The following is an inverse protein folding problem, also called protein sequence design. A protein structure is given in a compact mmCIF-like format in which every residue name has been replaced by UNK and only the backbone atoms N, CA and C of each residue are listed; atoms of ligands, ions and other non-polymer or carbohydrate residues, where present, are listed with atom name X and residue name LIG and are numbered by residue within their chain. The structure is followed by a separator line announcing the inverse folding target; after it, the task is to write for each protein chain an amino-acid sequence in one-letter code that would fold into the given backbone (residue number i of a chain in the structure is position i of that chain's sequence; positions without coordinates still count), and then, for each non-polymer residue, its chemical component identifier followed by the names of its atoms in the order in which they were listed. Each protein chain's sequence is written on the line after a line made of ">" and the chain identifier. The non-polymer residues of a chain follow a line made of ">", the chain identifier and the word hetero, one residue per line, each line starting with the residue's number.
data_IF_999986894537
#
_entry.id   IF_999986894537
#
_cell.length_a   1.000
_cell.length_b   1.000
_cell.length_c   1.000
_cell.angle_alpha   90.00
_cell.angle_beta   90.00
_cell.angle_gamma   90.00
#
_symmetry.space_group_name_H-M   'P 1'
#
loop_
_entity.id
_entity.type
_entity.pdbx_description
1 polymer ?
#
# COMPACT_ATOMS: atom_id res chain seq x y z
N UNK A 1 -11.14 15.01 -5.88
CA UNK A 1 -10.78 14.25 -4.71
C UNK A 1 -11.96 13.00 -5.33
N UNK A 2 -11.81 12.08 -5.55
CA UNK A 2 -12.90 10.77 -5.54
C UNK A 2 -13.47 11.24 -3.67
N UNK A 3 -14.49 11.14 -3.47
CA UNK A 3 -14.79 10.47 -2.09
C UNK A 3 -16.09 9.47 -2.27
N UNK A 4 -15.72 8.43 -1.41
CA UNK A 4 -16.27 6.96 -1.77
C UNK A 4 -16.86 6.82 0.34
N UNK A 5 -16.83 8.34 0.76
CA UNK A 5 -17.11 7.71 2.51
C UNK A 5 -16.36 6.86 2.84
N UNK A 6 -15.20 6.57 2.07
CA UNK A 6 -14.76 5.80 3.62
C UNK A 6 -13.30 6.63 4.30
N UNK A 7 -13.13 5.53 5.67
CA UNK A 7 -12.66 6.14 6.70
C UNK A 7 -11.45 6.88 6.60
N UNK A 8 -10.41 6.13 6.00
CA UNK A 8 -9.38 6.53 5.20
C UNK A 8 -9.25 8.24 4.56
N UNK A 9 -10.57 8.34 4.40
CA UNK A 9 -10.65 10.11 3.73
C UNK A 9 -10.50 11.06 4.85
N UNK A 10 -10.91 10.96 5.88
CA UNK A 10 -10.69 11.83 6.70
C UNK A 10 -9.51 12.32 7.65
N UNK A 11 -8.23 11.36 7.34
CA UNK A 11 -6.87 11.84 7.52
C UNK A 11 -5.90 12.05 5.96
N UNK A 12 -6.62 12.06 4.97
CA UNK A 12 -5.99 12.04 4.00
C UNK A 12 -5.46 13.42 3.91
N UNK A 13 -5.78 14.52 4.21
CA UNK A 13 -5.21 15.56 4.57
C UNK A 13 -4.18 16.36 5.50
N UNK A 14 -4.36 15.24 6.30
CA UNK A 14 -3.16 15.25 7.31
C UNK A 14 -1.97 14.31 7.25
N UNK A 15 -2.29 13.08 6.20
CA UNK A 15 -1.15 12.61 5.52
C UNK A 15 -0.54 13.18 4.50
N UNK A 16 -1.07 14.08 3.42
CA UNK A 16 -0.67 14.82 2.35
C UNK A 16 0.39 16.09 3.33
N UNK A 17 -0.39 16.58 4.67
CA UNK A 17 0.53 17.16 5.18
C UNK A 17 1.83 16.99 5.53
N UNK A 18 1.55 15.75 6.37
CA UNK A 18 3.43 14.92 7.01
C UNK A 18 3.85 14.79 5.70
N UNK A 19 3.59 14.19 4.37
CA UNK A 19 4.03 13.63 3.23
C UNK A 19 5.03 14.90 3.19
N UNK A 20 4.36 16.24 2.79
CA UNK A 20 4.83 17.26 2.63
C UNK A 20 5.84 17.85 3.31
N UNK A 21 6.24 17.37 4.46
CA UNK A 21 7.09 17.47 5.98
C UNK A 21 7.93 17.12 6.08
N UNK A 22 7.89 15.71 5.51
CA UNK A 22 8.37 14.51 6.27
C UNK A 22 8.72 13.66 4.93
N UNK A 23 9.66 12.74 5.05
CA UNK A 23 10.41 11.43 3.98
C UNK A 23 9.59 10.48 4.45
N UNK A 24 9.45 9.65 5.52
CA UNK A 24 8.65 8.93 6.15
C UNK A 24 7.64 8.88 6.69
N UNK A 25 6.19 8.56 6.84
CA UNK A 25 4.99 8.43 7.31
C UNK A 25 4.32 6.84 7.16
N UNK A 26 3.95 6.75 9.12
CA UNK A 26 3.38 5.59 8.87
C UNK A 26 1.40 5.56 8.74
N UNK A 27 1.29 5.16 8.41
CA UNK A 27 -0.46 5.38 8.19
C UNK A 27 -1.30 4.30 8.67
N UNK A 28 -1.85 4.07 9.80
CA UNK A 28 -2.54 3.06 10.50
C UNK A 28 -4.20 3.30 10.35
N UNK A 29 -4.46 2.33 9.59
CA UNK A 29 -6.19 2.13 9.14
C UNK A 29 -6.87 0.76 9.31
N UNK A 30 -7.81 0.60 9.87
CA UNK A 30 -7.87 -0.98 10.10
C UNK A 30 -8.51 -1.44 8.46
N UNK A 31 -8.19 -2.91 8.20
CA UNK A 31 -8.75 -3.41 7.13
C UNK A 31 -10.56 -2.69 6.39
N UNK A 32 -10.65 -2.82 5.18
CA UNK A 32 -11.69 -2.07 4.34
C UNK A 32 -11.87 -0.62 4.48
N UNK A 33 -10.56 0.12 5.52
CA UNK A 33 -10.69 1.69 5.52
C UNK A 33 -10.52 2.58 4.00
N UNK A 34 -10.43 1.99 2.81
CA UNK A 34 -9.47 2.44 1.42
C UNK A 34 -8.25 2.44 1.44
N UNK A 35 -7.32 2.46 2.12
CA UNK A 35 -5.96 2.46 2.14
C UNK A 35 -5.65 2.05 0.59
N UNK A 36 -5.01 1.00 0.64
CA UNK A 36 -5.06 0.59 -0.84
C UNK A 36 -5.26 1.16 -1.75
N UNK A 37 -6.46 1.60 -2.00
CA UNK A 37 -7.41 2.66 -3.34
C UNK A 37 -7.42 3.81 -2.88
N UNK A 38 -7.47 4.16 -2.10
CA UNK A 38 -7.62 5.93 -2.23
C UNK A 38 -6.46 6.48 -1.94
N UNK A 39 -5.46 6.21 -0.97
CA UNK A 39 -4.46 6.89 -0.68
C UNK A 39 -3.34 7.24 -1.71
N UNK A 40 -2.81 5.97 -2.68
CA UNK A 40 -2.13 6.15 -3.85
C UNK A 40 -3.11 7.18 -5.03
N UNK A 41 -4.00 7.23 -4.85
CA UNK A 41 -4.59 7.81 -5.91
C UNK A 41 -5.06 9.62 -5.69
N UNK A 42 -5.06 9.65 -4.20
CA UNK A 42 -5.09 10.80 -3.46
C UNK A 42 -3.80 11.78 -3.44
N UNK A 43 -2.57 10.54 -3.37
CA UNK A 43 -0.84 11.76 -3.38
C UNK A 43 -0.95 12.16 -4.64
N UNK A 44 -1.12 11.46 -6.12
CA UNK A 44 -0.70 11.11 -7.23
C UNK A 44 -0.37 13.04 -8.00
N UNK A 45 -1.20 14.22 -7.34
CA UNK A 45 -0.91 15.39 -7.40
C UNK A 45 -0.31 16.62 -6.15
N UNK A 46 0.06 15.58 -5.43
CA UNK A 46 1.08 16.10 -4.71
C UNK A 46 2.49 17.13 -5.01
N UNK A 47 2.57 18.18 -5.41
CA UNK A 47 3.98 18.96 -5.52
C UNK A 47 4.76 18.61 -5.25
N UNK A 48 5.41 17.95 -4.02
CA UNK A 48 6.95 17.31 -3.88
C UNK A 48 6.78 15.88 -4.73
N UNK A 49 5.54 14.98 -5.33
CA UNK A 49 6.43 14.47 -6.10
C UNK A 49 6.76 14.80 -7.29
N UNK A 50 6.39 15.56 -7.65
CA UNK A 50 7.17 16.63 -9.42
C UNK A 50 6.82 15.45 -10.47
N UNK A 51 5.85 15.43 -10.56
CA UNK A 51 5.87 14.17 -11.80
C UNK A 51 6.35 12.64 -11.80
N UNK A 52 6.94 12.75 -11.06
CA UNK A 52 7.33 11.41 -10.61
C UNK A 52 6.26 10.17 -9.94
N UNK A 53 7.04 8.85 -9.88
CA UNK A 53 5.85 7.57 -10.12
C UNK A 53 5.43 7.54 -8.37
N UNK A 54 4.79 6.55 -8.01
CA UNK A 54 4.63 6.41 -6.80
C UNK A 54 4.23 4.38 -7.18
N UNK A 55 5.17 3.93 -6.44
CA UNK A 55 5.20 2.37 -6.25
C UNK A 55 4.62 2.19 -5.07
N UNK A 56 3.55 1.13 -5.46
CA UNK A 56 3.15 0.40 -4.25
C UNK A 56 3.40 -1.15 -4.24
N UNK A 57 3.85 -1.49 -3.14
CA UNK A 57 3.82 -2.60 -2.70
C UNK A 57 2.84 -3.68 -2.18
N UNK A 58 2.54 -4.29 -2.63
CA UNK A 58 1.58 -5.79 -2.24
C UNK A 58 1.78 -6.96 -2.08
N UNK A 59 1.64 -7.68 -0.97
CA UNK A 59 2.52 -9.12 -1.03
C UNK A 59 1.83 -10.00 -1.83
N UNK A 60 0.61 -9.92 -2.29
CA UNK A 60 0.00 -10.70 -3.03
C UNK A 60 -0.45 -10.81 -4.32
N UNK A 61 -0.09 -11.06 -5.26
CA UNK A 61 -0.43 -11.03 -6.78
C UNK A 61 -1.77 -10.94 -6.89
N UNK A 62 -2.69 -11.86 -6.38
CA UNK A 62 -4.03 -11.13 -6.56
C UNK A 62 -4.13 -10.11 -6.36
N UNK A 63 -4.22 -9.73 -4.95
CA UNK A 63 -4.36 -8.16 -4.68
C UNK A 63 -3.50 -7.48 -5.78
N UNK A 64 -2.54 -7.57 -5.91
CA UNK A 64 -1.55 -6.64 -6.88
C UNK A 64 -1.89 -6.16 -8.13
N UNK A 65 -2.92 -7.20 -8.49
CA UNK A 65 -3.81 -7.13 -9.62
C UNK A 65 -5.12 -6.34 -9.84
N UNK A 66 -5.54 -7.17 -8.59
CA UNK A 66 -7.33 -5.97 -7.91
C UNK A 66 -7.00 -4.75 -7.34
N UNK A 67 -5.74 -4.48 -6.94
CA UNK A 67 -5.91 -3.04 -6.77
C UNK A 67 -5.71 -2.15 -7.38
N UNK A 68 -4.84 -2.58 -8.60
CA UNK A 68 -4.57 -2.17 -9.64
C UNK A 68 -6.02 -1.74 -10.29
N UNK A 69 -6.59 -2.89 -10.59
CA UNK A 69 -7.95 -2.80 -11.37
C UNK A 69 -9.23 -1.35 -10.81
N UNK A 70 -8.92 -1.91 -9.34
CA UNK A 70 -9.71 -0.98 -8.41
C UNK A 70 -9.59 0.97 -8.38
N UNK A 71 -8.04 1.07 -8.32
CA UNK A 71 -7.78 2.07 -8.80
C UNK A 71 -7.81 2.43 -10.20
N UNK A 72 -7.69 2.22 -11.02
CA UNK A 72 -8.21 2.51 -12.31
C UNK A 72 -9.37 2.96 -12.41
N UNK A 73 -10.40 2.05 -12.51
CA UNK A 73 -11.73 2.03 -12.26
C UNK A 73 -12.50 3.01 -11.70
N UNK A 74 -11.66 3.87 -10.54
CA UNK A 74 -12.48 4.70 -9.20
C UNK A 74 -12.05 5.98 -10.15
N UNK A 75 -10.96 5.97 -11.22
CA UNK A 75 -10.68 7.17 -12.21
C UNK A 75 -11.28 7.12 -13.89
N UNK A 76 -11.94 6.06 -13.94
CA UNK A 76 -12.55 6.08 -15.42
C UNK A 76 -11.87 4.96 -16.26
N UNK A 77 -10.74 4.59 -15.90
CA UNK A 77 -9.62 4.19 -16.80
C UNK A 77 -9.74 2.76 -16.71
N UNK A 78 -8.41 1.93 -17.67
CA UNK A 78 -8.09 0.85 -17.59
C UNK A 78 -7.13 0.33 -17.20
N UNK A 79 -6.44 -0.83 -16.30
CA UNK A 79 -4.84 -0.40 -15.67
C UNK A 79 -3.70 -1.03 -17.01
N UNK A 80 -2.99 0.21 -16.84
CA UNK A 80 -1.99 0.25 -17.74
C UNK A 80 -2.00 1.88 -18.55
N UNK A 81 -3.10 2.38 -17.49
CA UNK A 81 -3.07 4.19 -18.28
C UNK A 81 -1.99 4.95 -17.18
N UNK A 82 -2.96 5.62 -16.17
CA UNK A 82 -2.21 5.95 -14.95
C UNK A 82 -1.82 5.13 -14.00
N UNK A 83 -2.63 3.75 -14.04
CA UNK A 83 -2.80 2.87 -12.45
C UNK A 83 -2.24 1.67 -13.74
N UNK A 84 -1.23 1.19 -13.11
CA UNK A 84 -0.77 0.01 -14.02
C UNK A 84 -0.51 -0.97 -12.67
N UNK A 85 0.13 -1.98 -13.01
CA UNK A 85 0.79 -3.28 -12.13
C UNK A 85 1.86 -3.69 -12.78
N UNK A 86 3.15 -4.25 -12.00
CA UNK A 86 3.83 -5.31 -12.32
C UNK A 86 4.31 -6.38 -11.30
N UNK A 87 4.03 -7.81 -12.15
CA UNK A 87 4.51 -8.61 -11.03
C UNK A 87 5.07 -9.64 -12.07
N UNK A 88 5.53 -10.91 -11.98
CA UNK A 88 6.33 -11.81 -12.66
C UNK A 88 5.11 -12.66 -13.68
N UNK A 89 5.38 -12.51 -14.82
CA UNK A 89 5.08 -12.86 -15.63
C UNK A 89 3.63 -12.53 -16.32
N UNK A 90 3.07 -11.48 -15.65
CA UNK A 90 2.28 -10.76 -15.68
C UNK A 90 2.22 -8.77 -15.49
N UNK A 91 2.61 -8.08 -16.39
CA UNK A 91 2.61 -6.79 -16.88
C UNK A 91 1.85 -5.82 -17.00
N UNK A 92 0.87 -4.82 -16.68
CA UNK A 92 0.04 -4.15 -17.42
C UNK A 92 0.88 -2.21 -17.16
N UNK A 93 1.48 -1.81 -17.94
CA UNK A 93 2.18 -0.45 -17.62
C UNK A 93 2.14 -0.04 -19.02
N UNK A 94 2.13 1.62 -19.32
CA UNK A 94 2.61 1.68 -20.25
C UNK A 94 3.76 3.52 -19.76
N UNK A 95 3.95 4.46 -20.49
CA UNK A 95 4.47 5.51 -20.23
C UNK A 95 3.99 6.80 -19.58
N UNK A 96 2.54 6.48 -19.50
CA UNK A 96 1.66 7.09 -18.96
C UNK A 96 0.91 6.94 -17.54
N UNK A 97 1.91 5.87 -17.03
CA UNK A 97 1.65 5.03 -15.56
C UNK A 97 2.29 5.86 -14.36
N UNK A 98 1.32 6.27 -13.35
CA UNK A 98 1.78 7.19 -12.73
C UNK A 98 1.70 6.37 -11.13
N UNK A 99 1.19 5.40 -11.29
CA UNK A 99 1.27 4.27 -9.76
C UNK A 99 1.37 2.87 -10.58
N UNK A 100 2.16 2.64 -10.02
CA UNK A 100 2.42 0.74 -10.64
C UNK A 100 2.65 0.01 -8.90
N UNK A 101 1.23 -0.78 -9.40
CA UNK A 101 1.21 -1.64 -8.04
C UNK A 101 2.05 -3.15 -8.28
N UNK A 102 2.69 -3.27 -7.39
CA UNK A 102 4.01 -4.35 -7.67
C UNK A 102 4.42 -5.07 -6.43
N UNK A 103 4.83 -6.15 -7.20
CA UNK A 103 5.12 -7.23 -5.95
C UNK A 103 6.43 -7.02 -5.84
N UNK A 104 7.09 -7.71 -4.14
CA UNK A 104 7.94 -7.49 -3.31
C UNK A 104 9.39 -7.42 -4.54
N UNK A 105 9.51 -8.74 -4.96
CA UNK A 105 10.55 -9.10 -5.93
C UNK A 105 10.65 -8.59 -7.19
N UNK A 106 9.98 -7.96 -7.33
CA UNK A 106 9.64 -6.77 -8.84
C UNK A 106 10.47 -5.33 -8.09
N UNK A 107 10.16 -5.22 -6.80
CA UNK A 107 10.67 -4.05 -6.66
C UNK A 107 12.39 -4.42 -6.36
N UNK A 108 12.67 -5.37 -5.48
CA UNK A 108 13.96 -5.84 -5.29
C UNK A 108 15.04 -5.96 -6.74
N UNK A 109 14.49 -6.66 -7.81
CA UNK A 109 14.92 -5.93 -8.97
C UNK A 109 15.20 -4.75 -9.15
N UNK A 110 14.14 -3.59 -9.17
CA UNK A 110 14.41 -2.61 -9.73
C UNK A 110 15.42 -1.66 -9.15
N UNK A 111 15.31 -2.19 -7.42
CA UNK A 111 16.36 -1.55 -7.04
C UNK A 111 17.74 -2.15 -7.24
N UNK A 112 17.87 -3.35 -7.78
CA UNK A 112 19.35 -3.65 -8.17
C UNK A 112 19.39 -3.12 -9.34
N UNK A 113 18.76 -2.84 -10.36
CA UNK A 113 18.80 -2.23 -11.59
C UNK A 113 19.31 -1.08 -11.65
N UNK A 114 18.31 -0.33 -10.76
CA UNK A 114 18.67 1.24 -10.27
C UNK A 114 18.20 1.85 -8.66
N UNK A 115 19.55 1.58 -7.73
CA UNK A 115 19.25 1.57 -6.05
C UNK A 115 18.95 3.18 -5.97
N UNK A 116 19.23 4.19 -7.09
CA UNK A 116 18.17 5.60 -6.68
C UNK A 116 16.76 5.38 -6.45
N UNK A 117 16.25 4.81 -7.67
CA UNK A 117 14.90 4.77 -7.94
C UNK A 117 14.06 6.21 -8.30
N UNK A 118 15.35 7.22 -9.22
CA UNK A 118 15.47 8.00 -9.44
C UNK A 118 13.71 8.89 -9.93
N UNK A 119 12.94 8.15 -10.98
CA UNK A 119 11.94 8.31 -11.34
C UNK A 119 10.63 7.75 -10.67
N UNK A 120 11.05 7.62 -9.27
CA UNK A 120 10.28 7.30 -8.17
C UNK A 120 10.12 8.41 -7.37
N UNK A 121 8.89 8.80 -6.71
CA UNK A 121 9.08 9.85 -5.95
C UNK A 121 8.43 9.39 -4.23
N UNK A 122 7.58 8.38 -4.58
CA UNK A 122 6.73 7.79 -3.04
C UNK A 122 6.87 6.37 -3.33
N UNK A 123 7.33 5.10 -2.59
CA UNK A 123 7.01 3.63 -1.81
C UNK A 123 6.71 3.86 -0.98
N UNK A 124 5.26 3.24 -1.35
CA UNK A 124 4.21 3.00 -0.29
C UNK A 124 4.64 1.17 -0.02
N UNK A 125 4.24 0.57 1.02
CA UNK A 125 4.46 -0.46 1.62
C UNK A 125 3.21 -0.65 2.04
N UNK A 126 2.23 -1.23 1.49
CA UNK A 126 0.90 -2.11 2.25
C UNK A 126 0.95 -3.19 2.90
N UNK A 127 -0.30 -3.56 3.38
CA UNK A 127 -0.16 -4.68 4.57
C UNK A 127 0.87 -4.90 5.28
N UNK A 128 2.18 -4.36 5.79
CA UNK A 128 3.52 -4.33 6.46
C UNK A 128 3.07 -5.00 7.46
N UNK A 129 2.28 -4.79 7.91
CA UNK A 129 2.23 -5.68 9.52
C UNK A 129 2.06 -7.40 9.17
N UNK A 130 1.52 -7.71 7.87
CA UNK A 130 1.91 -9.16 7.83
C UNK A 130 3.46 -9.62 7.76
N UNK A 131 4.56 -8.66 8.17
CA UNK A 131 5.82 -8.94 8.44
C UNK A 131 6.10 -9.98 7.08
N UNK A 132 6.96 -9.73 6.15
CA UNK A 132 7.41 -10.90 5.22
C UNK A 132 8.88 -9.91 5.25
N UNK A 133 9.60 -11.02 5.16
CA UNK A 133 11.38 -11.12 4.72
C UNK A 133 11.94 -9.93 3.65
N UNK A 134 10.73 -10.42 2.23
CA UNK A 134 11.03 -9.57 1.14
C UNK A 134 10.67 -7.83 1.44
N UNK A 135 9.63 -8.24 2.24
CA UNK A 135 9.37 -6.64 2.56
C UNK A 135 10.61 -5.53 3.59
N UNK A 136 10.64 -6.44 4.50
CA UNK A 136 11.30 -5.96 5.27
C UNK A 136 12.82 -5.46 4.85
N UNK A 137 13.62 -6.72 3.73
CA UNK A 137 14.86 -6.26 2.94
C UNK A 137 14.53 -5.18 2.06
N UNK A 138 12.99 -5.01 1.29
CA UNK A 138 12.86 -4.01 0.26
C UNK A 138 13.21 -2.31 0.90
N UNK A 139 12.09 -2.61 2.15
CA UNK A 139 12.47 -1.09 2.57
C UNK A 139 13.59 -0.77 3.08
N UNK A 140 14.53 -1.83 3.94
CA UNK A 140 15.98 -1.28 4.19
C UNK A 140 16.73 -1.37 2.70
N UNK A 141 17.02 -1.59 1.35
CA UNK A 141 17.50 -1.53 0.81
C UNK A 141 16.51 -0.26 0.08
N UNK A 142 15.48 0.35 0.20
CA UNK A 142 15.12 1.70 -0.06
C UNK A 142 15.71 2.73 0.31
N UNK A 143 15.67 2.93 2.08
CA UNK A 143 16.53 3.33 3.13
C UNK A 143 17.98 3.79 2.48
N UNK A 144 18.38 2.85 2.29
CA UNK A 144 20.20 2.65 1.72
C UNK A 144 20.29 2.90 0.31
N UNK A 145 19.18 2.98 -0.37
CA UNK A 145 19.64 3.29 -1.30
C UNK A 145 19.16 4.82 -1.56
N UNK A 146 18.12 5.42 -0.83
CA UNK A 146 17.84 6.84 -1.05
C UNK A 146 19.29 7.75 -0.37
N UNK A 147 19.93 7.13 0.94
CA UNK A 147 20.66 7.85 1.45
C UNK A 147 22.45 7.81 0.89
N UNK A 148 22.31 6.32 -0.10
CA UNK A 148 23.93 6.29 -1.26
C UNK A 148 24.03 7.40 -2.40
N UNK A 149 22.85 7.16 -2.94
CA UNK A 149 22.43 7.60 -4.37
C UNK A 149 21.18 8.59 -4.88
N UNK A 150 20.26 9.21 -3.79
CA UNK A 150 19.97 10.62 -3.90
C UNK A 150 20.43 11.61 -3.08
N UNK A 151 20.10 12.78 -4.26
CA UNK A 151 19.94 14.09 -3.87
C UNK A 151 19.50 14.41 -2.43
N UNK A 152 19.32 14.64 -1.44
CA UNK A 152 18.69 15.63 -0.50
C UNK A 152 17.58 16.43 -0.95
N UNK A 153 17.51 17.13 -2.04
CA UNK A 153 16.81 17.79 -2.37
C UNK A 153 15.25 17.14 -2.74
N UNK A 154 15.49 16.04 -3.33
CA UNK A 154 14.55 15.28 -3.85
C UNK A 154 14.59 13.67 -3.43
N UNK A 155 14.18 13.25 -2.11
CA UNK A 155 14.39 12.42 -1.27
C UNK A 155 13.58 11.17 -1.58
N UNK A 156 13.47 10.01 -1.70
CA UNK A 156 12.59 9.09 -2.01
C UNK A 156 11.83 9.02 -0.98
N UNK A 157 10.71 9.26 -0.92
CA UNK A 157 9.79 9.31 0.16
C UNK A 157 9.03 7.83 0.57
N UNK A 158 8.78 7.56 1.84
CA UNK A 158 8.26 5.81 2.27
C UNK A 158 6.75 6.12 3.01
N UNK A 159 6.08 5.66 2.53
CA UNK A 159 4.83 5.48 3.38
C UNK A 159 4.71 4.39 3.11
N UNK A 160 4.47 3.79 5.30
CA UNK A 160 4.30 2.10 5.21
C UNK A 160 2.74 2.24 5.87
N UNK A 161 1.60 1.78 5.23
CA UNK A 161 0.26 1.48 5.45
C UNK A 161 0.49 -0.25 6.55
N UNK A 162 -0.43 0.08 7.40
CA UNK A 162 -0.36 -0.90 8.29
C UNK A 162 -2.44 -0.94 9.06
N UNK A 163 -2.42 -2.20 9.47
CA UNK A 163 -3.78 -2.15 9.70
C UNK A 163 -4.09 -2.20 11.83
N UNK A 164 -2.52 -2.73 12.13
CA UNK A 164 -2.49 -3.26 13.31
C UNK A 164 -1.80 -2.13 14.34
N UNK A 165 -1.29 -2.20 15.84
CA UNK A 165 -0.76 -1.15 16.84
C UNK A 165 0.19 -1.63 16.78
N UNK A 166 0.90 -2.42 15.91
CA UNK A 166 2.84 -2.32 16.00
C UNK A 166 2.94 -0.63 15.44
N UNK A 167 2.49 0.39 14.38
CA UNK A 167 3.03 1.38 14.07
C UNK A 167 3.82 2.09 14.90
N UNK A 168 4.00 2.14 16.54
CA UNK A 168 5.01 2.92 17.29
C UNK A 168 6.32 2.26 16.81
N UNK A 169 6.65 0.83 17.01
CA UNK A 169 7.98 0.21 16.25
C UNK A 169 8.55 -0.12 15.18
N UNK A 170 7.14 0.31 14.15
CA UNK A 170 8.23 0.89 12.79
C UNK A 170 8.06 2.54 12.62
N UNK A 171 7.59 3.13 13.48
CA UNK A 171 7.80 4.65 13.54
C UNK A 171 9.11 4.57 14.22
N UNK A 172 9.69 4.08 15.32
CA UNK A 172 10.97 3.97 15.71
C UNK A 172 12.25 3.79 14.83
N UNK A 173 11.90 2.50 13.62
CA UNK A 173 12.31 1.97 12.83
C UNK A 173 12.81 2.95 11.57
N UNK A 174 11.86 3.81 11.59
CA UNK A 174 12.07 5.17 10.59
C UNK A 174 12.82 6.74 11.03
N UNK A 175 13.47 6.51 11.92
CA UNK A 175 13.49 7.68 12.49
C UNK A 175 12.30 8.50 13.38
N UNK A 176 11.63 7.72 14.30
CA UNK A 176 10.39 8.43 14.87
C UNK A 176 9.32 8.95 13.69
N UNK A 177 9.11 8.33 12.74
CA UNK A 177 8.26 8.56 11.47
C UNK A 177 6.79 9.43 11.91
N UNK A 178 6.14 9.96 11.49
CA UNK A 178 4.91 10.64 11.92
C UNK A 178 3.76 9.42 11.94
N UNK A 179 2.87 8.85 12.99
CA UNK A 179 2.00 8.31 12.16
C UNK A 179 0.50 9.34 12.45
N UNK A 180 0.27 8.92 11.08
CA UNK A 180 -0.88 9.23 11.34
C UNK A 180 -2.43 7.81 11.33
N UNK A 181 -3.25 8.41 11.94
CA UNK A 181 -4.62 7.61 12.09
C UNK A 181 -5.79 7.67 11.54
N UNK A 182 -6.31 6.47 10.94
CA UNK A 182 -7.53 6.90 10.61
C UNK A 182 -8.88 5.95 11.84
N UNK A 183 -9.56 6.43 12.35
CA UNK A 183 -10.61 5.67 12.80
C UNK A 183 -11.56 5.15 12.03
N UNK A 184 -11.65 3.67 12.25
CA UNK A 184 -12.55 2.62 11.36
C UNK A 184 -13.55 2.82 11.90
N UNK A 185 -14.62 2.31 11.15
CA UNK A 185 -15.81 1.78 11.30
C UNK A 185 -16.14 0.36 11.66
N UNK A 186 -16.07 0.21 13.43
CA UNK A 186 -16.17 -1.32 13.72
C UNK A 186 -17.54 -1.51 13.46
N UNK A 187 -17.72 -2.76 12.94
CA UNK A 187 -19.16 -3.41 13.09
C UNK A 187 -19.27 -4.25 14.12
N UNK A 188 -20.81 -4.55 14.20
CA UNK A 188 -20.70 -5.45 15.80
C UNK A 188 -20.73 -6.88 14.95
N UNK A 189 -19.89 -7.81 15.28
CA UNK A 189 -19.79 -9.20 14.57
C UNK A 189 -20.71 -10.14 15.77
N UNK A 190 -21.91 -10.61 15.46
CA UNK A 190 -22.86 -11.50 16.07
C UNK A 190 -21.96 -12.94 15.71
N UNK A 191 -21.45 -13.82 16.79
CA UNK A 191 -21.04 -15.06 16.45
C UNK A 191 -22.50 -16.21 17.03
N UNK A 192 -22.55 -16.46 15.79
CA UNK A 192 -23.70 -18.19 16.01
C UNK A 192 -23.08 -19.10 16.13
N UNK A 193 -22.68 -20.09 17.44
CA UNK A 193 -22.69 -21.38 17.27
C UNK A 193 -23.90 -22.01 16.41
N UNK A 194 -23.65 -23.05 15.46
CA UNK A 194 -24.66 -24.07 14.73
C UNK A 194 -24.12 -25.53 15.65
N UNK A 195 -25.20 -26.73 15.55
CA UNK A 195 -24.62 -27.79 16.22
C UNK A 195 -23.86 -28.34 15.98
N UNK A 196 -22.82 -29.39 16.73
CA UNK A 196 -21.64 -29.68 16.80
C UNK A 196 -22.02 -30.70 15.63
N UNK A 197 -20.58 -30.97 14.62
CA UNK A 197 -20.47 -31.45 13.31
C UNK A 197 -20.93 -33.09 13.80
N UNK A 198 -21.76 -34.05 12.82
CA UNK A 198 -21.57 -35.50 13.28
C UNK A 198 -20.32 -36.04 12.72
N UNK A 199 -19.69 -37.29 13.18
CA UNK A 199 -18.42 -38.30 12.69
C UNK A 199 -18.71 -38.05 11.59
N UNK A 200 -19.45 -38.24 10.36
CA UNK A 200 -19.53 -39.20 9.39
C UNK A 200 -20.38 -37.60 8.23
N UNK A 201 -20.40 -36.39 8.92
CA UNK A 201 -20.73 -35.11 8.14
C UNK A 201 -19.53 -34.34 7.57
N UNK A 202 -19.48 -34.33 6.21
CA UNK A 202 -18.54 -33.45 5.41
C UNK A 202 -18.48 -31.88 5.71
N UNK A 203 -17.47 -31.35 6.39
CA UNK A 203 -17.78 -29.91 6.42
C UNK A 203 -17.76 -29.20 5.71
N UNK A 204 -18.02 -29.41 3.89
CA UNK A 204 -18.17 -28.49 2.95
C UNK A 204 -19.68 -28.88 3.17
N UNK A 205 -20.52 -29.92 2.86
CA UNK A 205 -22.10 -29.67 3.08
C UNK A 205 -22.53 -28.98 4.36
N UNK A 206 -22.04 -29.19 4.91
CA UNK A 206 -22.53 -28.45 6.37
C UNK A 206 -22.88 -26.76 6.36
N UNK A 207 -21.36 -26.40 5.67
CA UNK A 207 -20.67 -24.77 5.49
C UNK A 207 -21.86 -24.51 4.41
N UNK A 208 -22.17 -24.93 3.27
CA UNK A 208 -23.09 -24.89 2.48
C UNK A 208 -24.97 -24.56 3.00
N UNK A 209 -25.06 -25.09 4.00
CA UNK A 209 -26.49 -25.79 4.77
C UNK A 209 -26.48 -24.55 5.86
N UNK A 210 -25.42 -23.86 6.41
CA UNK A 210 -25.39 -22.53 7.40
C UNK A 210 -25.67 -21.49 6.44
#
# INVERSE_FOLDING_TARGET
>A
MIRLGLPVEDCLDRLKQCLSERDEVVLEAPPGAGKTTLVPLALLDEGWLSGKKILMLEPRRIATKSAAHRMASLINELPGQTVGYRMRLDTKVSNQTRVEVITEGILTRMLQQDPSLEEVGLVIFDEFHERNLDSDLALSLCLKGRTLFRDNQSPLKILIMSATLDSQAIAQLLNDAVIVSSAGKSYPVGINYGRARQPKERIVDRMVAT
#
